data_IF_250650899010
#
_entry.id   IF_250650899010
#
_cell.length_a   1.000
_cell.length_b   1.000
_cell.length_c   1.000
_cell.angle_alpha   90.00
_cell.angle_beta   90.00
_cell.angle_gamma   90.00
#
_symmetry.space_group_name_H-M   'P 1'
#
loop_
_entity.id
_entity.type
_entity.pdbx_description
1 polymer ?
#
# COMPACT_ATOMS: atom_id res chain seq x y z
N UNK A 1 19.04 -17.57 -7.09
CA UNK A 1 17.74 -16.62 -7.43
C UNK A 1 16.25 -17.28 -6.36
N UNK A 2 16.32 -17.00 -5.34
CA UNK A 2 15.03 -17.49 -4.76
C UNK A 2 13.72 -17.23 -5.93
N UNK A 3 12.82 -18.65 -6.52
CA UNK A 3 11.91 -18.12 -7.40
C UNK A 3 11.23 -16.78 -6.74
N UNK A 4 10.44 -16.27 -7.25
CA UNK A 4 9.44 -15.55 -7.87
C UNK A 4 8.53 -15.90 -7.02
N UNK A 5 7.81 -16.01 -5.85
CA UNK A 5 6.64 -16.37 -4.77
C UNK A 5 5.25 -15.81 -5.65
N UNK A 6 3.97 -16.74 -5.96
CA UNK A 6 3.21 -15.93 -6.33
C UNK A 6 2.78 -14.65 -6.18
N UNK A 7 2.71 -14.67 -4.31
CA UNK A 7 2.48 -13.12 -4.14
C UNK A 7 3.45 -12.08 -4.52
N UNK A 8 4.58 -12.10 -4.70
CA UNK A 8 5.52 -11.41 -5.45
C UNK A 8 5.62 -10.85 -6.57
N UNK A 9 4.88 -12.01 -7.07
CA UNK A 9 4.04 -11.83 -9.13
C UNK A 9 2.72 -11.40 -8.89
N UNK A 10 1.98 -11.30 -7.79
CA UNK A 10 1.00 -10.49 -7.60
C UNK A 10 1.12 -9.11 -7.26
N UNK A 11 2.27 -8.64 -6.21
CA UNK A 11 2.18 -7.58 -6.38
C UNK A 11 2.74 -6.87 -7.07
N UNK A 12 3.83 -7.54 -7.86
CA UNK A 12 4.39 -6.46 -9.10
C UNK A 12 3.24 -6.12 -9.94
N UNK A 13 2.37 -7.09 -10.53
CA UNK A 13 0.85 -6.66 -11.24
C UNK A 13 0.82 -5.55 -10.74
N UNK A 14 -0.01 -5.46 -9.04
CA UNK A 14 -1.09 -4.56 -8.44
C UNK A 14 -0.20 -3.46 -8.39
N UNK A 15 1.25 -2.94 -8.18
CA UNK A 15 2.03 -2.14 -8.06
C UNK A 15 2.22 -1.60 -9.45
N UNK A 16 2.34 -2.33 -10.57
CA UNK A 16 2.79 -1.54 -11.62
C UNK A 16 1.44 -1.07 -12.59
N UNK A 17 0.34 -1.63 -12.08
CA UNK A 17 -1.21 -1.04 -11.98
C UNK A 17 -1.77 0.20 -11.63
N UNK A 18 -1.36 0.25 -10.09
CA UNK A 18 -1.15 1.72 -9.04
C UNK A 18 -0.15 2.44 -9.67
N UNK A 19 1.03 2.84 -10.09
CA UNK A 19 1.60 3.59 -10.43
C UNK A 19 1.38 4.23 -11.89
N UNK A 20 0.55 3.80 -12.68
CA UNK A 20 0.15 4.22 -14.07
C UNK A 20 -1.56 4.43 -13.34
N UNK A 21 -2.24 5.09 -12.56
CA UNK A 21 -2.86 5.68 -12.71
C UNK A 21 -2.89 6.55 -11.31
N UNK A 22 -2.45 7.71 -11.59
CA UNK A 22 -2.06 9.18 -10.77
C UNK A 22 -2.98 9.37 -9.66
N UNK A 23 -2.14 9.82 -8.42
CA UNK A 23 -3.27 10.10 -7.35
C UNK A 23 -4.45 11.42 -7.84
N UNK A 24 -6.19 10.92 -7.71
CA UNK A 24 -7.27 11.35 -8.03
C UNK A 24 -7.68 12.84 -7.57
N UNK A 25 -6.57 13.79 -6.71
CA UNK A 25 -6.90 14.62 -5.95
C UNK A 25 -5.94 16.00 -6.15
N UNK A 26 -6.00 16.92 -5.53
CA UNK A 26 -5.05 17.54 -5.33
C UNK A 26 -5.57 18.73 -4.28
N UNK A 27 -4.71 19.51 -3.59
CA UNK A 27 -4.84 20.51 -2.32
C UNK A 27 -5.21 20.58 -0.93
N UNK A 28 -5.39 21.15 -0.01
CA UNK A 28 -4.90 20.81 1.32
C UNK A 28 -5.82 20.46 2.07
N UNK A 29 -7.29 19.67 1.61
CA UNK A 29 -8.29 18.84 1.77
C UNK A 29 -7.43 17.95 2.98
N UNK A 30 -7.55 17.50 4.32
CA UNK A 30 -6.29 16.79 5.08
C UNK A 30 -7.09 14.87 5.06
N UNK A 31 -7.95 15.14 4.52
CA UNK A 31 -8.26 13.84 4.30
C UNK A 31 -7.62 13.12 2.88
N UNK A 32 -7.43 14.38 1.78
CA UNK A 32 -6.57 14.04 0.43
C UNK A 32 -5.09 13.56 1.34
N UNK A 33 -4.68 14.78 2.07
CA UNK A 33 -3.63 14.31 2.73
C UNK A 33 -2.52 13.04 2.92
N UNK A 34 -3.91 12.78 3.91
CA UNK A 34 -4.11 11.33 5.02
C UNK A 34 -3.98 10.43 3.67
N UNK A 35 -4.42 10.37 2.47
CA UNK A 35 -4.30 9.14 1.53
C UNK A 35 -3.16 9.37 0.65
N UNK A 36 -2.65 10.76 0.47
CA UNK A 36 -1.16 10.43 -0.35
C UNK A 36 -0.13 10.13 0.72
N UNK A 37 -0.10 10.28 1.83
CA UNK A 37 0.85 10.19 3.03
C UNK A 37 0.65 8.62 3.05
N UNK A 38 0.04 8.03 3.11
CA UNK A 38 -0.22 6.34 3.35
C UNK A 38 0.02 6.04 1.64
N UNK A 39 -0.53 6.41 0.59
CA UNK A 39 0.34 6.06 -0.55
C UNK A 39 1.65 6.03 -1.15
N UNK A 40 2.28 7.07 -0.51
CA UNK A 40 4.05 6.83 -0.04
C UNK A 40 4.51 6.37 0.66
N UNK A 41 3.74 6.17 1.83
CA UNK A 41 4.18 4.94 2.84
C UNK A 41 4.32 3.50 2.47
N UNK A 42 3.17 3.49 2.14
CA UNK A 42 3.30 2.08 1.60
C UNK A 42 4.05 2.18 0.08
N UNK A 43 4.56 2.51 -0.82
CA UNK A 43 5.22 2.86 -1.72
C UNK A 43 6.65 2.40 -1.56
N UNK A 44 7.14 2.82 -0.20
CA UNK A 44 8.32 2.52 0.09
C UNK A 44 8.88 1.00 0.53
N UNK A 45 7.62 0.53 1.19
CA UNK A 45 7.86 -1.04 1.88
C UNK A 45 7.48 -1.54 0.18
N UNK A 46 6.72 -1.15 -0.46
CA UNK A 46 6.29 -1.98 -1.75
C UNK A 46 7.01 -2.14 -2.52
N UNK A 47 8.44 -1.27 -2.80
CA UNK A 47 10.00 -1.16 -3.63
C UNK A 47 10.64 -2.24 -2.88
N UNK A 48 10.92 -2.30 -1.56
CA UNK A 48 11.87 -3.43 -0.91
C UNK A 48 11.37 -5.04 -0.82
N UNK A 49 10.08 -4.70 -0.85
CA UNK A 49 9.67 -6.11 -1.13
C UNK A 49 9.65 -6.77 -2.42
N UNK A 50 9.73 -6.02 -3.55
CA UNK A 50 10.01 -6.46 -5.05
C UNK A 50 11.17 -6.64 -4.90
N UNK A 51 11.79 -5.49 -4.64
CA UNK A 51 13.38 -6.05 -4.97
C UNK A 51 13.89 -6.95 -4.05
N UNK A 52 13.29 -7.29 -2.76
CA UNK A 52 13.76 -8.59 -2.34
C UNK A 52 13.22 -10.02 -2.06
N UNK A 53 11.98 -9.75 -2.66
CA UNK A 53 11.10 -10.61 -3.01
C UNK A 53 10.59 -11.05 -1.24
N UNK A 54 10.86 -10.03 -0.31
CA UNK A 54 10.34 -10.50 0.78
C UNK A 54 10.20 -9.00 1.67
N UNK A 55 9.49 -9.20 3.15
CA UNK A 55 9.61 -8.11 3.61
C UNK A 55 10.92 -8.23 4.91
N UNK A 56 11.58 -7.06 5.11
CA UNK A 56 12.51 -7.32 6.21
C UNK A 56 11.85 -6.93 7.64
N UNK A 57 12.23 -6.82 8.34
CA UNK A 57 11.85 -6.96 10.23
C UNK A 57 11.28 -5.60 10.59
N UNK A 58 12.15 -4.04 9.84
CA UNK A 58 11.60 -2.85 10.09
C UNK A 58 10.73 -2.15 9.23
N UNK A 59 10.32 -3.17 8.24
CA UNK A 59 9.01 -2.84 7.34
C UNK A 59 7.82 -3.79 8.28
N UNK A 60 8.03 -4.71 8.34
CA UNK A 60 7.37 -5.58 8.69
C UNK A 60 6.72 -5.16 10.05
N UNK A 61 7.19 -4.57 11.00
CA UNK A 61 7.03 -4.33 12.49
C UNK A 61 6.45 -2.62 11.93
N UNK A 62 6.91 -1.81 10.93
CA UNK A 62 6.06 -0.77 10.76
C UNK A 62 4.52 -1.18 10.33
N UNK A 63 4.18 -2.19 9.36
CA UNK A 63 3.12 -2.87 8.78
C UNK A 63 2.47 -3.26 9.96
N UNK A 64 2.47 -3.81 11.01
CA UNK A 64 2.00 -4.28 12.28
C UNK A 64 1.43 -3.29 12.97
N UNK A 65 2.30 -2.40 13.29
CA UNK A 65 1.80 -1.20 13.86
C UNK A 65 0.88 -0.73 12.89
N UNK A 66 0.87 -0.64 11.75
CA UNK A 66 -0.41 0.83 11.05
C UNK A 66 -1.28 -0.22 10.77
N UNK A 67 -1.53 -1.41 10.75
CA UNK A 67 -2.84 -2.76 10.60
C UNK A 67 -3.44 -2.54 12.07
N UNK A 68 -2.76 -2.63 13.02
CA UNK A 68 -3.49 -2.09 14.71
C UNK A 68 -4.05 -0.86 14.57
N UNK A 69 -3.63 0.50 14.09
CA UNK A 69 -4.34 1.41 13.69
C UNK A 69 -5.70 1.23 13.02
N UNK A 70 -5.81 0.34 12.85
CA UNK A 70 -6.85 -0.28 11.83
C UNK A 70 -7.51 0.71 10.62
N UNK A 71 -6.64 1.27 9.85
CA UNK A 71 -6.89 2.49 8.32
C UNK A 71 -7.96 2.87 8.49
N UNK A 72 -8.68 3.22 9.62
CA UNK A 72 -9.42 3.92 10.11
C UNK A 72 -10.27 5.35 9.32
N UNK A 73 -8.99 5.97 9.08
CA UNK A 73 -9.08 7.69 8.37
C UNK A 73 -8.75 7.30 7.12
N UNK A 74 -8.32 6.32 6.57
CA UNK A 74 -8.64 6.15 4.94
C UNK A 74 -9.78 5.23 4.54
N UNK A 75 -10.45 4.31 5.39
CA UNK A 75 -11.80 4.08 4.82
C UNK A 75 -12.56 5.67 4.86
N UNK A 76 -12.36 6.02 6.38
CA UNK A 76 -13.13 7.78 6.44
C UNK A 76 -12.86 8.50 4.54
N UNK A 77 -12.03 8.67 4.55
CA UNK A 77 -11.42 9.84 3.00
C UNK A 77 -12.17 8.96 2.26
N UNK A 78 -11.78 7.80 1.94
CA UNK A 78 -12.61 7.42 1.06
C UNK A 78 -13.45 7.15 0.66
N UNK A 79 -14.21 7.16 1.91
CA UNK A 79 -15.84 7.42 1.79
C UNK A 79 -16.49 8.84 1.96
N UNK A 80 -15.92 9.48 2.22
CA UNK A 80 -16.13 11.10 2.00
C UNK A 80 -15.35 12.06 1.15
N UNK A 81 -14.54 11.43 0.17
CA UNK A 81 -14.32 12.32 -0.89
C UNK A 81 -14.66 11.44 -2.10
N UNK A 82 -15.58 9.93 -1.89
CA UNK A 82 -15.89 9.67 -2.74
C UNK A 82 -14.95 9.19 -4.12
N UNK A 83 -15.74 8.53 -5.37
CA UNK A 83 -14.74 8.43 -6.62
C UNK A 83 -14.07 9.95 -7.09
N UNK A 84 -12.97 9.78 -7.77
CA UNK A 84 -12.06 8.57 -7.59
C UNK A 84 -11.50 8.24 -6.78
N UNK A 85 -11.55 8.50 -5.59
CA UNK A 85 -10.26 8.26 -4.68
C UNK A 85 -10.57 7.07 -3.86
N UNK A 86 -12.15 6.80 -3.53
CA UNK A 86 -12.47 5.80 -3.01
C UNK A 86 -11.87 4.51 -3.55
N UNK A 87 -11.66 4.42 -5.20
CA UNK A 87 -11.14 3.25 -5.86
C UNK A 87 -9.77 2.91 -5.75
N UNK A 88 -9.06 4.23 -5.64
CA UNK A 88 -7.59 4.90 -5.29
C UNK A 88 -7.40 4.09 -3.96
N UNK A 89 -8.11 4.24 -2.75
CA UNK A 89 -8.11 3.16 -1.45
C UNK A 89 -7.98 2.11 -1.15
N UNK A 90 -8.75 2.01 -2.08
CA UNK A 90 -9.43 0.22 -2.62
C UNK A 90 -8.17 -0.27 -3.12
N UNK A 91 -7.28 0.15 -4.09
CA UNK A 91 -6.68 -0.19 -4.82
C UNK A 91 -5.09 -0.35 -3.52
N UNK A 92 -4.86 0.61 -2.44
CA UNK A 92 -4.11 0.40 -1.76
C UNK A 92 -3.72 -0.50 -0.54
N UNK A 93 -5.18 -0.53 0.04
CA UNK A 93 -5.62 -1.48 1.16
C UNK A 93 -5.55 -3.20 -0.18
N UNK A 94 -5.53 -3.35 -1.19
CA UNK A 94 -5.52 -4.82 -1.92
C UNK A 94 -3.81 -4.88 -2.01
N UNK A 95 -3.08 -3.57 -2.28
CA UNK A 95 -1.84 -3.72 -2.12
C UNK A 95 -0.92 -4.49 -1.12
N UNK A 96 -1.13 -3.69 0.27
CA UNK A 96 -1.28 -3.79 2.12
C UNK A 96 -1.72 -5.29 2.08
N UNK A 97 -2.55 -5.94 1.99
CA UNK A 97 -3.00 -7.30 2.18
C UNK A 97 -2.40 -8.02 1.29
N UNK A 98 -1.57 -8.00 -0.06
CA UNK A 98 0.07 -8.96 -0.33
C UNK A 98 0.53 -8.53 0.15
N UNK A 99 1.16 -7.45 0.38
CA UNK A 99 2.63 -7.05 1.22
C UNK A 99 2.78 -8.07 2.32
N UNK A 100 1.50 -7.51 3.11
CA UNK A 100 1.14 -8.58 5.14
C UNK A 100 1.48 -10.12 4.73
N UNK A 101 1.45 -10.67 3.78
CA UNK A 101 1.79 -12.10 3.36
C UNK A 101 2.69 -12.68 2.51
N UNK A 102 3.58 -11.23 2.47
CA UNK A 102 5.23 -11.82 1.96
C UNK A 102 6.08 -12.31 3.48
N UNK A 103 6.78 -13.39 3.27
CA UNK A 103 7.74 -13.58 4.15
C UNK A 103 8.45 -12.98 4.58
N UNK A 104 9.18 -12.61 5.94
CA UNK A 104 9.86 -11.72 6.68
C UNK A 104 11.26 -12.82 6.13
N UNK A 105 11.96 -11.55 5.71
CA UNK A 105 13.71 -11.85 6.01
C UNK A 105 13.90 -11.82 7.48
N UNK A 106 14.75 -12.86 7.87
CA UNK A 106 15.69 -12.99 8.93
C UNK A 106 16.47 -12.64 8.87
#
# INVERSE_FOLDING_TARGET
>A
MRGLTPEVVRLRRLWDEHIHQPFPAAGDDPRVQEVALYASWLGSIVEVALQRGALDPHHFRMLEARRAEGNQGLFRAGGELGEPVRSYVARLIAIEEVVAALPVDK
#
